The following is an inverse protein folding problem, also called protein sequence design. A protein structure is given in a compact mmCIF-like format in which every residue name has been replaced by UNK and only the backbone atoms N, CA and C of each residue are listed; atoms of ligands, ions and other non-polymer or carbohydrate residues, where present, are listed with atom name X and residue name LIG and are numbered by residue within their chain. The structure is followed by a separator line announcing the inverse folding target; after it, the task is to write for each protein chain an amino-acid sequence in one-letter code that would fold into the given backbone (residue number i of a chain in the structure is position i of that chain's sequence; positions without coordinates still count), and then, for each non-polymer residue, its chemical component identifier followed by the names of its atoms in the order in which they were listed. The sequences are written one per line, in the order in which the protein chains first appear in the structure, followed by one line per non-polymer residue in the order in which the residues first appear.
data_IF_455439294809
#
_entry.id   IF_455439294809
#
_cell.length_a   1.000
_cell.length_b   1.000
_cell.length_c   1.000
_cell.angle_alpha   90.00
_cell.angle_beta   90.00
_cell.angle_gamma   90.00
#
_symmetry.space_group_name_H-M   'P 1'
#
loop_
_entity.id
_entity.type
_entity.pdbx_description
1 polymer ?
#
# COMPACT_ATOMS: atom_id res chain seq x y z
N UNK A 1 3.07 6.36 -10.69
CA UNK A 1 2.50 5.55 -11.63
C UNK A 1 3.33 6.55 -12.85
N UNK A 2 2.92 7.84 -12.89
CA UNK A 2 3.55 8.59 -14.35
C UNK A 2 4.86 8.12 -13.84
N UNK A 3 5.63 8.96 -12.85
CA UNK A 3 7.27 8.76 -12.79
C UNK A 3 7.73 7.18 -13.46
N UNK A 4 7.14 6.28 -12.10
CA UNK A 4 7.46 4.76 -12.20
C UNK A 4 7.29 4.27 -13.47
N UNK A 5 6.10 4.31 -14.45
CA UNK A 5 6.32 3.50 -15.61
C UNK A 5 7.18 4.11 -16.77
N UNK A 6 8.11 5.23 -16.20
CA UNK A 6 9.15 5.75 -17.48
C UNK A 6 8.72 5.85 -18.46
N UNK A 7 6.68 6.06 -18.62
CA UNK A 7 6.38 6.58 -19.92
C UNK A 7 6.90 8.35 -20.45
N UNK A 8 7.01 7.85 -21.55
CA UNK A 8 7.63 9.42 -22.13
C UNK A 8 6.33 10.57 -21.91
N UNK A 9 7.24 11.91 -21.20
CA UNK A 9 6.42 13.01 -20.87
C UNK A 9 5.38 12.47 -19.65
N UNK A 10 5.19 11.60 -19.38
CA UNK A 10 3.84 11.35 -18.03
C UNK A 10 4.20 12.17 -16.62
N UNK A 11 5.73 12.26 -16.53
CA UNK A 11 5.65 13.31 -15.09
C UNK A 11 5.35 14.58 -15.77
N UNK A 12 5.91 15.08 -16.70
CA UNK A 12 5.82 16.57 -17.23
C UNK A 12 4.39 17.58 -17.30
N UNK A 13 3.38 15.90 -17.97
CA UNK A 13 2.04 16.43 -18.69
C UNK A 13 1.18 16.29 -16.87
N UNK A 14 1.74 15.50 -16.26
CA UNK A 14 0.98 15.24 -14.81
C UNK A 14 1.28 15.96 -13.70
N UNK A 15 2.60 17.10 -13.88
CA UNK A 15 3.12 18.21 -13.38
C UNK A 15 2.36 19.44 -13.75
N UNK A 16 1.71 19.27 -15.10
CA UNK A 16 1.34 20.75 -16.07
C UNK A 16 2.76 21.46 -16.51
N UNK A 17 3.48 20.84 -16.51
CA UNK A 17 4.78 21.66 -17.30
C UNK A 17 4.34 21.20 -18.85
N UNK A 18 4.26 20.50 -19.28
CA UNK A 18 3.30 19.91 -20.66
C UNK A 18 2.06 19.69 -20.25
N UNK A 19 1.49 20.66 -21.13
CA UNK A 19 -0.45 20.82 -21.35
C UNK A 19 -0.95 20.11 -22.85
N UNK A 20 0.55 19.85 -23.67
CA UNK A 20 -0.22 19.06 -24.96
C UNK A 20 -0.20 17.82 -24.52
N UNK A 21 -1.03 16.89 -24.64
CA UNK A 21 -1.50 15.36 -23.96
C UNK A 21 -1.01 14.81 -25.32
N UNK A 22 -0.74 15.09 -26.81
CA UNK A 22 -0.51 14.20 -27.81
C UNK A 22 1.30 14.26 -27.54
N UNK A 23 1.77 14.86 -27.06
CA UNK A 23 3.40 14.78 -26.18
C UNK A 23 3.71 13.79 -25.48
N UNK A 24 2.22 12.95 -24.33
CA UNK A 24 2.62 11.98 -24.09
C UNK A 24 3.42 10.63 -24.89
N UNK A 25 4.41 9.60 -24.75
CA UNK A 25 4.45 8.66 -25.12
C UNK A 25 3.96 7.48 -25.89
N UNK A 26 2.46 7.94 -25.88
CA UNK A 26 1.60 7.22 -26.74
C UNK A 26 1.19 7.04 -27.83
N UNK A 27 1.11 6.35 -28.89
CA UNK A 27 0.24 6.66 -29.82
C UNK A 27 -0.28 5.28 -30.52
N UNK A 28 -1.25 5.54 -31.16
CA UNK A 28 -1.96 4.55 -32.00
C UNK A 28 -2.43 4.67 -33.15
N UNK A 29 -1.81 3.36 -34.09
CA UNK A 29 -1.98 3.18 -35.68
C UNK A 29 -2.32 2.24 -36.01
N UNK A 30 -3.81 1.82 -36.75
CA UNK A 30 -4.56 1.04 -36.91
C UNK A 30 -4.90 0.69 -35.61
N UNK A 31 -4.82 -1.06 -35.72
CA UNK A 31 -4.70 -1.58 -34.29
C UNK A 31 -3.23 -1.94 -33.35
N UNK A 32 -2.47 -0.79 -33.47
CA UNK A 32 -1.21 -1.40 -32.97
C UNK A 32 -1.12 0.15 -31.62
N UNK A 33 -0.54 0.06 -30.71
CA UNK A 33 -0.58 1.31 -29.71
C UNK A 33 0.80 0.87 -29.26
N UNK A 34 2.20 1.66 -29.39
CA UNK A 34 2.81 1.83 -29.22
C UNK A 34 3.40 2.58 -27.91
N UNK A 35 3.93 2.53 -27.00
CA UNK A 35 4.40 2.78 -25.73
C UNK A 35 5.64 3.37 -25.63
N UNK A 36 6.34 4.86 -25.81
CA UNK A 36 8.14 5.02 -25.64
C UNK A 36 7.95 5.32 -24.56
N UNK A 37 9.05 4.59 -23.86
CA UNK A 37 9.73 5.13 -22.38
C UNK A 37 10.75 5.71 -22.25
N UNK A 38 11.36 6.56 -21.23
CA UNK A 38 12.52 7.25 -21.26
C UNK A 38 14.01 6.14 -20.92
N UNK A 39 13.43 5.38 -20.22
CA UNK A 39 14.27 4.60 -19.87
C UNK A 39 13.70 2.81 -19.74
N UNK A 40 14.68 1.53 -19.29
CA UNK A 40 14.05 0.50 -19.17
C UNK A 40 12.95 0.16 -17.96
N UNK A 41 12.08 -0.52 -18.22
CA UNK A 41 10.76 -0.65 -17.39
C UNK A 41 10.16 -1.96 -17.16
N UNK A 42 11.09 -3.01 -16.68
CA UNK A 42 10.65 -4.39 -16.56
C UNK A 42 9.50 -4.82 -16.22
N UNK A 43 8.89 -3.96 -15.63
CA UNK A 43 7.16 -3.86 -14.83
C UNK A 43 6.53 -3.37 -15.29
N UNK A 44 7.10 -3.00 -16.94
CA UNK A 44 5.83 -2.03 -17.32
C UNK A 44 4.71 -2.97 -17.82
N UNK A 45 4.61 -4.49 -18.04
CA UNK A 45 3.54 -5.12 -18.26
C UNK A 45 2.43 -5.26 -17.70
N UNK A 46 3.36 -4.77 -16.02
CA UNK A 46 2.42 -4.78 -14.90
C UNK A 46 1.28 -3.77 -15.18
N UNK A 47 1.79 -2.65 -15.37
CA UNK A 47 1.07 -1.20 -15.55
C UNK A 47 -0.10 -1.35 -16.58
N UNK A 48 0.71 -2.25 -17.84
CA UNK A 48 -0.70 -2.61 -19.04
C UNK A 48 -1.83 -2.95 -18.37
N UNK A 49 -1.56 -3.97 -17.53
CA UNK A 49 -2.76 -4.71 -16.12
C UNK A 49 -3.30 -3.83 -15.28
N UNK A 50 -2.97 -2.73 -15.28
CA UNK A 50 -3.40 -1.89 -14.27
C UNK A 50 -4.88 -1.10 -14.38
N UNK A 51 -6.13 -0.75 -13.42
CA UNK A 51 -6.60 -0.36 -14.52
C UNK A 51 -6.78 1.19 -14.75
N UNK A 52 -5.35 2.05 -14.50
CA UNK A 52 -5.19 3.45 -14.96
C UNK A 52 -4.79 3.06 -16.22
N UNK A 53 -4.35 2.04 -16.62
CA UNK A 53 -3.87 2.15 -18.29
C UNK A 53 -5.07 1.41 -18.80
N UNK A 54 -6.35 0.80 -18.72
CA UNK A 54 -7.39 0.06 -19.22
C UNK A 54 -7.80 1.28 -20.27
N UNK A 55 -7.60 0.66 -21.56
CA UNK A 55 -8.21 2.01 -22.70
C UNK A 55 -10.35 2.52 -22.24
N UNK A 56 -10.68 3.67 -22.48
CA UNK A 56 -11.42 4.67 -21.92
C UNK A 56 -12.12 4.84 -23.28
N UNK A 57 -13.94 4.81 -23.60
CA UNK A 57 -14.33 5.69 -24.84
C UNK A 57 -14.33 7.18 -24.49
N UNK A 58 -13.44 7.68 -25.29
CA UNK A 58 -13.39 9.62 -25.42
C UNK A 58 -14.37 9.80 -25.25
N UNK A 59 -15.35 10.04 -26.56
CA UNK A 59 -16.83 10.64 -26.78
C UNK A 59 -17.54 10.11 -25.36
N UNK A 60 -17.57 8.74 -24.84
CA UNK A 60 -18.67 8.81 -23.11
C UNK A 60 -17.74 9.38 -22.07
N UNK A 61 -16.90 9.56 -21.81
CA UNK A 61 -15.60 9.94 -21.30
C UNK A 61 -15.97 11.77 -21.00
N UNK A 62 -15.89 12.19 -21.82
CA UNK A 62 -16.18 13.71 -22.48
C UNK A 62 -18.02 13.99 -22.37
N UNK A 63 -18.65 13.01 -22.73
CA UNK A 63 -20.30 12.99 -22.79
C UNK A 63 -20.25 13.33 -21.02
N UNK A 64 -20.15 12.16 -20.41
CA UNK A 64 -20.24 12.01 -18.81
C UNK A 64 -19.82 12.80 -17.75
N UNK A 65 -18.39 13.17 -18.36
CA UNK A 65 -17.38 14.75 -17.50
C UNK A 65 -16.73 14.12 -16.51
N UNK A 66 -17.34 14.93 -15.47
CA UNK A 66 -16.45 14.93 -13.55
C UNK A 66 -17.28 13.74 -13.39
N UNK A 67 -18.77 13.38 -13.79
CA UNK A 67 -19.01 12.45 -12.96
C UNK A 67 -19.30 10.75 -13.76
N UNK A 68 -17.85 10.70 -14.58
CA UNK A 68 -17.38 9.24 -14.81
C UNK A 68 -17.23 8.28 -13.65
N UNK A 69 -17.40 7.14 -13.50
CA UNK A 69 -16.74 6.59 -12.70
C UNK A 69 -17.75 6.18 -11.47
N UNK A 70 -18.35 7.54 -11.39
CA UNK A 70 -18.85 8.02 -9.86
C UNK A 70 -20.04 6.73 -9.23
N UNK A 71 -20.75 6.36 -10.40
CA UNK A 71 -21.85 5.68 -10.21
C UNK A 71 -21.74 4.54 -11.53
N UNK A 72 -22.27 2.78 -11.33
CA UNK A 72 -22.72 2.12 -11.97
C UNK A 72 -23.41 2.50 -13.59
N UNK A 73 -23.80 3.76 -13.44
CA UNK A 73 -24.71 4.28 -14.57
C UNK A 73 -23.68 4.77 -15.56
N UNK A 74 -22.45 6.49 -14.91
CA UNK A 74 -21.98 6.93 -15.15
C UNK A 74 -20.52 5.98 -15.98
N UNK A 75 -20.78 4.59 -16.30
CA UNK A 75 -19.48 4.22 -16.67
C UNK A 75 -19.90 2.91 -17.40
N UNK A 76 -18.87 2.82 -19.09
CA UNK A 76 -19.14 1.87 -19.79
C UNK A 76 -18.18 1.08 -19.56
N UNK A 77 -18.10 -0.58 -19.72
CA UNK A 77 -17.43 -1.50 -19.40
C UNK A 77 -16.88 -2.38 -20.49
N UNK A 78 -15.53 -2.92 -20.67
CA UNK A 78 -15.20 -3.77 -21.61
C UNK A 78 -14.81 -5.26 -21.24
N UNK A 79 -15.17 -5.38 -19.84
CA UNK A 79 -14.59 -6.23 -18.49
C UNK A 79 -15.57 -7.33 -18.52
N UNK A 80 -15.00 -8.41 -18.02
CA UNK A 80 -16.14 -9.79 -18.37
C UNK A 80 -17.32 -9.50 -17.42
N UNK A 81 -17.24 -8.52 -16.69
CA UNK A 81 -18.44 -7.91 -15.86
C UNK A 81 -18.64 -6.66 -15.78
N UNK A 82 -20.50 -6.08 -15.61
CA UNK A 82 -20.91 -4.66 -15.49
C UNK A 82 -21.28 -4.89 -14.49
N UNK A 83 -21.04 -3.43 -13.69
CA UNK A 83 -21.50 -2.96 -12.17
C UNK A 83 -23.13 -2.78 -11.87
N UNK A 84 -23.80 -2.76 -11.46
CA UNK A 84 -24.78 -2.96 -11.27
C UNK A 84 -25.48 -3.01 -9.95
N UNK A 85 -26.33 -1.58 -9.70
CA UNK A 85 -26.62 -1.27 -8.28
C UNK A 85 -25.77 -0.48 -7.36
N UNK A 86 -24.95 -0.14 -8.17
CA UNK A 86 -24.01 0.97 -7.33
C UNK A 86 -24.00 2.10 -7.73
N UNK A 87 -24.38 3.26 -6.64
CA UNK A 87 -24.73 4.40 -6.72
C UNK A 87 -23.26 5.43 -6.19
N UNK A 88 -22.16 4.49 -6.00
CA UNK A 88 -21.29 5.31 -5.60
C UNK A 88 -20.60 5.22 -3.88
N UNK A 89 -21.81 4.82 -3.02
CA UNK A 89 -21.54 5.03 -1.56
C UNK A 89 -22.39 3.72 -0.70
N UNK A 90 -23.33 3.12 -1.73
CA UNK A 90 -24.13 1.70 -0.83
C UNK A 90 -23.01 0.69 -1.04
N UNK A 91 -23.01 -0.06 0.13
CA UNK A 91 -22.52 -1.59 0.21
C UNK A 91 -22.19 -2.57 -0.29
N UNK A 92 -23.43 -2.72 -0.86
CA UNK A 92 -23.80 -3.81 -1.77
C UNK A 92 -24.31 -3.61 -2.63
N UNK A 93 -23.46 -4.32 -3.73
CA UNK A 93 -23.89 -4.25 -5.75
C UNK A 93 -23.87 -5.84 -6.06
N UNK A 94 -23.87 -5.32 -7.24
CA UNK A 94 -23.71 -6.40 -8.46
C UNK A 94 -23.00 -6.72 -9.62
N UNK A 95 -22.14 -7.77 -10.00
CA UNK A 95 -21.28 -7.59 -10.82
C UNK A 95 -22.21 -8.89 -11.77
N UNK A 96 -22.77 -8.59 -12.76
CA UNK A 96 -23.00 -8.71 -14.32
C UNK A 96 -23.15 -9.58 -15.29
N UNK A 97 -22.65 -10.68 -15.78
CA UNK A 97 -21.54 -11.29 -16.89
C UNK A 97 -22.14 -9.88 -18.30
N UNK A 98 -21.05 -9.98 -18.69
CA UNK A 98 -21.16 -9.39 -19.90
C UNK A 98 -20.67 -9.79 -21.37
N UNK A 99 -21.95 -10.11 -21.91
CA UNK A 99 -21.92 -10.91 -22.73
C UNK A 99 -21.16 -10.41 -24.10
N UNK A 100 -20.69 -8.92 -24.42
CA UNK A 100 -19.56 -8.43 -25.29
C UNK A 100 -18.58 -8.79 -24.81
N UNK A 101 -17.88 -9.20 -23.69
CA UNK A 101 -16.90 -9.50 -22.91
C UNK A 101 -16.32 -10.18 -24.15
N UNK A 102 -15.39 -9.97 -24.61
CA UNK A 102 -14.18 -10.80 -25.53
C UNK A 102 -14.16 -12.47 -25.38
N UNK A 103 -14.03 -12.75 -24.33
CA UNK A 103 -14.46 -14.10 -24.28
C UNK A 103 -14.96 -14.57 -22.99
N UNK A 104 -16.25 -13.97 -23.47
CA UNK A 104 -17.29 -14.32 -22.65
C UNK A 104 -17.53 -15.56 -22.30
N UNK A 105 -17.42 -16.57 -23.32
CA UNK A 105 -18.15 -17.99 -23.53
C UNK A 105 -17.15 -18.67 -22.40
N UNK A 106 -16.39 -18.43 -22.23
CA UNK A 106 -15.39 -18.70 -20.78
C UNK A 106 -15.89 -18.10 -19.17
N UNK A 107 -16.52 -17.41 -19.28
CA UNK A 107 -16.75 -16.63 -17.69
C UNK A 107 -18.01 -16.98 -17.32
N UNK A 108 -18.01 -18.20 -16.82
CA UNK A 108 -19.29 -19.07 -16.45
C UNK A 108 -19.98 -18.46 -14.80
N UNK A 109 -19.88 -17.57 -14.18
CA UNK A 109 -20.77 -17.43 -13.26
C UNK A 109 -21.73 -16.05 -14.02
N UNK A 110 -23.28 -16.45 -13.80
CA UNK A 110 -23.83 -14.85 -14.55
C UNK A 110 -23.73 -13.60 -13.35
N UNK A 111 -23.62 -13.91 -12.30
CA UNK A 111 -23.30 -13.03 -11.00
C UNK A 111 -22.72 -12.81 -10.55
N UNK A 112 -22.39 -12.19 -9.58
CA UNK A 112 -21.35 -11.87 -8.43
C UNK A 112 -21.77 -10.56 -7.09
N UNK A 113 -22.37 -11.24 -6.82
CA UNK A 113 -22.84 -10.21 -5.36
C UNK A 113 -21.16 -9.65 -4.45
N UNK A 114 -21.13 -8.29 -4.55
CA UNK A 114 -20.12 -7.34 -3.85
C UNK A 114 -21.02 -7.16 -2.71
N UNK A 115 -20.31 -7.12 -1.03
CA UNK A 115 -21.24 -6.85 0.19
C UNK A 115 -19.75 -6.23 0.48
N UNK A 116 -19.48 -5.16 1.23
CA UNK A 116 -18.91 -4.61 2.79
C UNK A 116 -19.54 -4.70 3.49
N UNK A 117 -18.13 -5.54 4.41
CA UNK A 117 -18.49 -5.95 5.66
C UNK A 117 -17.47 -5.75 6.75
N UNK A 118 -18.50 -4.38 7.81
CA UNK A 118 -17.10 -3.93 8.17
C UNK A 118 -16.91 -4.34 9.57
N UNK A 119 -17.36 -5.84 9.97
CA UNK A 119 -16.56 -6.23 10.88
C UNK A 119 -15.99 -7.77 10.78
N UNK A 120 -15.09 -8.21 10.87
CA UNK A 120 -14.62 -9.43 10.52
C UNK A 120 -15.58 -10.66 10.91
N UNK A 121 -15.94 -10.47 12.09
CA UNK A 121 -16.60 -11.84 12.96
C UNK A 121 -18.10 -12.12 11.84
N UNK A 122 -18.80 -11.09 11.64
CA UNK A 122 -19.95 -10.90 10.78
C UNK A 122 -19.35 -11.44 9.62
N UNK A 123 -18.55 -11.28 8.90
CA UNK A 123 -18.17 -12.25 7.49
C UNK A 123 -17.91 -13.50 8.06
N UNK A 124 -17.28 -14.20 9.34
CA UNK A 124 -17.01 -15.43 9.30
C UNK A 124 -18.51 -16.20 9.41
N UNK A 125 -19.29 -14.80 10.32
CA UNK A 125 -20.16 -15.97 10.53
C UNK A 125 -21.14 -16.24 9.41
N UNK A 126 -21.53 -14.93 8.44
CA UNK A 126 -21.99 -15.09 7.21
C UNK A 126 -21.43 -16.11 6.07
N UNK A 127 -19.91 -16.30 6.64
CA UNK A 127 -19.33 -18.25 5.61
C UNK A 127 -19.96 -18.48 6.10
N UNK A 128 -19.88 -19.04 7.43
CA UNK A 128 -20.38 -20.46 7.91
C UNK A 128 -22.02 -20.71 8.18
N UNK A 129 -22.73 -19.67 7.22
CA UNK A 129 -24.16 -19.95 7.34
C UNK A 129 -23.88 -20.17 6.34
N UNK A 130 -23.34 -20.43 5.11
CA UNK A 130 -23.49 -20.09 4.16
C UNK A 130 -24.05 -18.76 3.05
N UNK A 131 -24.10 -17.94 3.62
CA UNK A 131 -24.23 -16.70 2.80
C UNK A 131 -23.39 -15.80 2.14
N UNK A 132 -22.18 -16.07 2.12
CA UNK A 132 -21.21 -15.59 1.16
C UNK A 132 -20.33 -16.73 1.19
N UNK A 133 -19.58 -16.60 0.03
CA UNK A 133 -18.72 -17.95 -0.65
C UNK A 133 -17.42 -17.20 -0.60
N UNK A 134 -17.17 -16.30 -0.41
CA UNK A 134 -15.67 -15.49 0.05
C UNK A 134 -15.50 -13.80 1.01
N UNK A 135 -14.51 -14.36 1.18
CA UNK A 135 -14.05 -12.62 2.49
C UNK A 135 -12.97 -12.86 2.55
N UNK A 136 -12.26 -11.56 2.14
CA UNK A 136 -10.72 -11.03 3.16
C UNK A 136 -10.63 -10.13 4.11
N UNK A 137 -9.48 -10.24 5.07
CA UNK A 137 -9.14 -9.53 6.27
C UNK A 137 -7.54 -9.13 5.85
N UNK A 138 -7.17 -7.45 6.45
CA UNK A 138 -6.04 -6.43 5.71
C UNK A 138 -5.78 -5.94 7.52
N UNK A 139 -4.25 -5.62 7.51
CA UNK A 139 -3.79 -4.68 8.52
C UNK A 139 -2.06 -3.63 7.82
N UNK A 140 -1.26 -3.14 8.72
CA UNK A 140 -0.70 -1.96 8.50
C UNK A 140 0.30 -1.63 9.03
N UNK A 141 1.11 -0.56 8.82
CA UNK A 141 2.68 -0.07 9.24
C UNK A 141 2.27 1.56 9.33
N UNK A 142 3.62 2.03 10.73
CA UNK A 142 3.46 3.41 11.11
C UNK A 142 4.52 4.32 10.36
N UNK A 143 4.43 5.64 10.42
CA UNK A 143 4.95 6.04 9.71
C UNK A 143 5.14 8.11 10.71
N UNK A 144 6.17 8.67 11.32
CA UNK A 144 6.61 9.57 11.48
C UNK A 144 6.49 10.86 10.84
N UNK A 145 5.72 12.11 11.55
CA UNK A 145 5.17 12.94 10.75
C UNK A 145 7.09 14.46 11.70
N UNK A 146 7.67 14.50 10.46
CA UNK A 146 8.65 15.53 10.73
C UNK A 146 8.82 17.02 10.66
N UNK A 147 7.93 17.20 10.38
CA UNK A 147 7.20 19.03 10.15
C UNK A 147 5.91 19.37 10.43
N UNK A 148 5.25 18.24 11.61
CA UNK A 148 4.39 18.74 12.28
C UNK A 148 4.68 19.21 13.79
N UNK A 149 3.54 19.37 14.49
CA UNK A 149 3.42 20.30 15.64
C UNK A 149 4.45 19.57 17.06
N UNK A 150 4.70 18.41 16.56
CA UNK A 150 5.41 17.70 17.47
C UNK A 150 7.00 17.94 16.82
N UNK A 151 8.06 18.80 17.30
CA UNK A 151 9.46 18.93 17.11
C UNK A 151 9.99 17.89 17.60
N UNK A 152 9.79 17.57 18.64
CA UNK A 152 10.54 16.40 19.02
C UNK A 152 10.63 15.12 18.15
N UNK A 153 9.95 15.11 17.34
CA UNK A 153 10.08 13.74 15.90
C UNK A 153 11.29 13.86 14.94
N UNK A 154 11.73 15.31 14.51
CA UNK A 154 12.69 15.62 14.41
C UNK A 154 13.84 14.77 14.69
N UNK A 155 13.97 14.90 16.02
CA UNK A 155 15.04 14.23 16.57
C UNK A 155 15.51 13.15 16.31
N UNK A 156 16.38 12.27 15.55
CA UNK A 156 16.65 10.94 15.55
C UNK A 156 16.55 9.87 16.50
N UNK A 157 17.48 10.26 17.57
CA UNK A 157 17.27 9.66 18.47
C UNK A 157 15.99 8.91 19.48
N UNK A 158 14.92 10.10 19.28
CA UNK A 158 13.79 9.90 19.19
C UNK A 158 13.28 9.29 18.43
N UNK A 159 13.06 9.26 17.74
CA UNK A 159 12.36 8.05 15.91
C UNK A 159 13.09 6.82 16.59
N UNK A 160 14.39 6.30 16.63
CA UNK A 160 15.22 5.58 17.06
C UNK A 160 14.58 4.49 18.40
N UNK A 161 14.64 5.25 19.31
CA UNK A 161 13.39 4.41 20.39
C UNK A 161 12.76 3.80 20.22
N UNK A 162 11.52 5.18 19.65
CA UNK A 162 10.17 4.45 19.20
C UNK A 162 10.31 3.39 18.14
N UNK A 163 11.33 3.06 17.55
CA UNK A 163 11.59 1.50 16.91
C UNK A 163 12.45 0.39 17.72
N UNK A 164 12.99 0.58 18.20
CA UNK A 164 13.59 -0.04 19.50
C UNK A 164 12.63 -0.73 20.23
N UNK A 165 11.84 0.26 20.64
CA UNK A 165 10.75 -0.13 21.31
C UNK A 165 9.56 -0.66 20.96
N UNK A 166 9.22 -0.80 20.01
CA UNK A 166 8.18 -1.32 18.86
C UNK A 166 8.29 -3.52 18.90
N UNK A 167 8.07 -3.49 19.78
CA UNK A 167 7.64 -5.20 20.07
C UNK A 167 6.75 -5.84 18.64
N UNK A 168 7.14 -5.82 17.72
CA UNK A 168 6.49 -6.19 16.40
C UNK A 168 6.19 -7.80 16.42
N UNK A 169 6.66 -8.61 17.44
CA UNK A 169 6.19 -10.11 17.39
C UNK A 169 4.99 -9.55 18.31
N UNK A 170 4.80 -9.44 18.91
CA UNK A 170 3.63 -9.08 20.48
C UNK A 170 2.49 -8.01 19.32
N UNK A 171 2.71 -7.26 18.75
CA UNK A 171 2.17 -6.21 17.81
C UNK A 171 0.78 -7.85 16.90
N UNK A 172 1.95 -8.70 16.38
CA UNK A 172 0.88 -9.55 15.33
C UNK A 172 0.12 -10.33 15.93
N UNK A 173 0.95 -11.33 17.23
CA UNK A 173 0.06 -12.08 18.24
C UNK A 173 -0.96 -11.32 18.73
N UNK A 174 -0.77 -10.05 19.51
CA UNK A 174 -1.79 -9.36 20.18
C UNK A 174 -2.80 -8.89 19.18
N UNK A 175 -2.58 -8.67 18.15
CA UNK A 175 -3.78 -7.51 17.18
C UNK A 175 -3.97 -7.77 16.00
N UNK A 176 -2.93 -8.69 15.48
CA UNK A 176 -3.76 -9.13 13.83
C UNK A 176 -3.55 -10.70 13.65
N UNK A 177 -3.14 -11.78 14.47
CA UNK A 177 -3.40 -13.16 14.22
C UNK A 177 -4.05 -13.56 13.15
N UNK A 178 -3.64 -12.86 12.01
CA UNK A 178 -4.21 -13.88 10.41
C UNK A 178 -3.72 -14.38 9.58
N UNK A 179 -2.41 -14.72 10.20
CA UNK A 179 -0.71 -15.53 8.99
C UNK A 179 -0.40 -14.25 8.72
N UNK A 180 -0.62 -12.91 9.27
CA UNK A 180 0.65 -11.90 9.61
C UNK A 180 1.74 -12.41 10.03
N UNK A 181 2.96 -11.49 9.67
CA UNK A 181 4.23 -11.66 9.97
C UNK A 181 5.27 -10.08 10.87
N UNK A 182 5.84 -10.49 11.62
CA UNK A 182 6.62 -8.92 12.06
C UNK A 182 7.19 -8.49 11.01
N UNK A 183 7.10 -7.23 10.57
CA UNK A 183 8.16 -6.87 9.67
C UNK A 183 9.83 -6.48 9.89
N UNK A 184 10.67 -7.04 8.64
CA UNK A 184 12.00 -7.23 8.93
C UNK A 184 12.16 -5.75 7.88
N UNK A 185 11.74 -5.54 6.83
CA UNK A 185 11.89 -4.32 5.83
C UNK A 185 10.53 -3.60 5.29
N UNK A 186 10.79 -2.76 4.35
CA UNK A 186 10.27 -1.99 3.85
C UNK A 186 9.17 -3.07 3.06
N UNK A 187 9.86 -3.71 2.40
CA UNK A 187 9.56 -4.55 1.18
C UNK A 187 8.52 -6.02 2.21
N UNK A 188 7.84 -6.04 1.88
CA UNK A 188 6.99 -7.55 2.05
C UNK A 188 7.15 -8.77 1.87
N UNK A 189 7.82 -10.19 2.98
CA UNK A 189 8.01 -11.12 2.55
C UNK A 189 7.42 -12.17 1.41
N UNK A 190 8.15 -12.36 0.27
CA UNK A 190 7.37 -13.20 -0.49
C UNK A 190 7.04 -12.32 -1.90
N UNK A 191 7.41 -10.85 -1.74
CA UNK A 191 6.86 -9.78 -2.78
C UNK A 191 7.68 -10.07 -3.80
N UNK A 192 8.78 -10.79 -3.87
CA UNK A 192 9.98 -10.29 -4.88
C UNK A 192 11.04 -11.58 -4.62
N UNK A 193 11.88 -12.30 -5.66
CA UNK A 193 12.54 -12.80 -5.26
C UNK A 193 14.00 -12.61 -6.54
N UNK A 194 14.92 -12.44 -5.68
CA UNK A 194 16.90 -12.38 -6.52
C UNK A 194 16.85 -13.26 -7.60
N UNK A 195 17.98 -13.77 -8.12
CA UNK A 195 17.86 -14.56 -9.08
C UNK A 195 18.45 -15.89 -8.73
N UNK A 196 19.08 -15.63 -7.63
CA UNK A 196 19.43 -17.15 -6.67
C UNK A 196 18.00 -17.89 -5.66
N UNK A 197 16.88 -17.14 -6.04
CA UNK A 197 15.79 -17.57 -5.19
C UNK A 197 15.35 -17.03 -4.22
N UNK A 198 15.94 -16.20 -3.57
CA UNK A 198 15.92 -15.80 -2.10
C UNK A 198 15.34 -14.68 -2.19
N UNK A 199 14.44 -14.36 -1.06
CA UNK A 199 13.73 -13.26 -0.88
C UNK A 199 14.13 -11.70 -0.88
N UNK A 200 14.11 -10.68 -1.43
CA UNK A 200 14.35 -9.26 -1.82
C UNK A 200 14.51 -8.83 -0.20
N UNK A 201 13.03 -9.06 0.46
CA UNK A 201 12.77 -8.34 2.57
C UNK A 201 13.65 -9.28 2.90
N UNK A 202 14.13 -10.53 3.09
CA UNK A 202 15.34 -10.79 3.67
C UNK A 202 16.79 -10.31 3.06
N UNK A 203 16.73 -10.26 1.68
CA UNK A 203 18.42 -9.14 1.82
C UNK A 203 18.70 -8.21 1.96
N UNK A 204 17.29 -7.47 1.89
CA UNK A 204 17.53 -5.75 2.09
C UNK A 204 17.07 -5.59 3.94
N UNK A 205 16.93 -6.42 4.40
CA UNK A 205 16.58 -6.71 6.17
C UNK A 205 17.90 -5.65 6.40
N UNK A 206 17.66 -4.71 7.28
CA UNK A 206 18.57 -3.66 7.80
C UNK A 206 18.85 -4.30 9.54
N UNK A 207 18.13 -5.17 10.07
CA UNK A 207 18.24 -5.46 11.70
C UNK A 207 17.36 -5.01 12.40
N UNK A 208 15.38 -4.67 12.01
CA UNK A 208 15.26 -4.02 12.97
C UNK A 208 14.81 -4.82 14.48
N UNK A 209 15.36 -4.39 15.77
CA UNK A 209 15.32 -5.50 16.60
C UNK A 209 14.14 -4.71 17.83
N UNK A 210 14.15 -5.64 18.86
CA UNK A 210 13.21 -4.97 19.78
C UNK A 210 14.18 -5.29 21.30
N UNK A 211 14.45 -3.46 21.86
CA UNK A 211 15.00 -3.45 22.82
C UNK A 211 14.90 -2.46 23.64
N UNK A 212 14.23 -2.28 24.58
CA UNK A 212 13.88 -1.15 25.65
C UNK A 212 14.63 -0.68 26.13
N UNK A 213 16.14 -1.02 26.81
CA UNK A 213 17.10 -0.19 27.44
C UNK A 213 18.12 0.53 26.65
N UNK A 214 17.87 -0.13 25.22
CA UNK A 214 18.56 0.83 23.90
C UNK A 214 17.86 2.11 23.76
N UNK A 215 16.15 1.06 23.70
CA UNK A 215 15.07 2.74 23.65
C UNK A 215 15.30 3.70 24.93
N UNK A 216 15.45 3.47 26.10
CA UNK A 216 15.05 4.28 27.10
C UNK A 216 16.28 5.49 27.17
N UNK A 217 17.73 4.45 26.90
CA UNK A 217 18.69 5.39 26.61
C UNK A 217 18.86 6.33 25.77
N UNK A 218 18.00 6.04 24.35
CA UNK A 218 18.29 6.81 23.10
C UNK A 218 16.68 8.13 23.42
N UNK A 219 16.16 7.19 23.94
CA UNK A 219 14.91 8.51 24.34
C UNK A 219 15.14 9.52 25.36
N UNK A 220 15.85 8.98 26.16
CA UNK A 220 16.32 10.26 27.27
C UNK A 220 17.37 10.99 27.08
N UNK A 221 18.14 10.20 26.48
CA UNK A 221 19.47 11.48 25.18
C UNK A 221 18.36 12.24 24.60
N UNK A 222 17.66 11.66 23.40
CA UNK A 222 16.84 12.82 22.66
C UNK A 222 15.86 13.97 23.20
N UNK A 223 15.07 13.66 24.47
CA UNK A 223 14.65 14.35 25.16
C UNK A 223 15.50 15.85 25.60
N UNK A 224 16.47 15.27 25.83
CA UNK A 224 17.34 16.12 26.29
C UNK A 224 17.84 16.99 25.41
N UNK A 225 18.37 16.70 24.28
CA UNK A 225 18.87 17.42 22.98
C UNK A 225 17.87 18.48 22.10
N UNK A 226 16.53 18.14 23.19
CA UNK A 226 15.37 18.80 21.78
C UNK A 226 14.75 20.35 23.79
N UNK A 227 15.65 19.55 24.47
CA UNK A 227 15.20 20.82 25.68
C UNK A 227 13.93 20.28 26.69
N UNK A 228 13.56 18.78 26.36
CA UNK A 228 12.54 18.25 26.99
C UNK A 228 12.38 17.45 27.67
N UNK A 229 11.76 16.93 29.22
CA UNK A 229 12.07 15.95 29.91
C UNK A 229 11.02 15.10 29.81
N UNK A 230 10.08 15.09 28.63
CA UNK A 230 8.57 14.40 28.83
C UNK A 230 8.27 14.46 27.17
N UNK A 231 7.37 13.61 26.71
CA UNK A 231 6.87 13.84 24.83
C UNK A 231 6.08 13.11 25.16
N UNK A 232 4.61 13.97 24.35
CA UNK A 232 3.16 13.28 24.42
C UNK A 232 2.64 13.99 22.33
N UNK A 233 2.49 12.70 22.20
CA UNK A 233 2.47 12.56 20.68
C UNK A 233 1.02 11.39 20.42
N UNK A 234 0.57 11.40 19.24
CA UNK A 234 -0.68 10.91 19.25
C UNK A 234 -0.34 10.11 17.93
N UNK A 235 -1.00 8.87 18.02
CA UNK A 235 -1.22 7.89 16.91
C UNK A 235 -2.53 7.96 16.24
N UNK A 236 -2.38 8.65 14.98
CA UNK A 236 -3.76 8.37 14.25
C UNK A 236 -3.85 6.84 12.86
N UNK A 237 -4.46 6.54 13.18
CA UNK A 237 -5.54 5.10 12.45
C UNK A 237 -6.78 5.41 11.73
N UNK A 238 -7.18 4.35 11.12
CA UNK A 238 -8.25 4.12 10.25
C UNK A 238 -9.07 3.29 11.47
N UNK A 239 -10.36 4.30 11.96
CA UNK A 239 -11.54 3.55 12.22
C UNK A 239 -12.65 2.95 11.74
N UNK A 240 -12.05 2.26 11.15
CA UNK A 240 -12.64 1.16 10.26
C UNK A 240 -12.14 0.00 9.97
N UNK A 241 -10.68 -0.26 10.73
CA UNK A 241 -9.97 -1.52 11.05
C UNK A 241 -9.96 -1.79 12.69
N UNK A 242 -10.77 -3.00 12.90
CA UNK A 242 -10.48 -3.18 14.21
C UNK A 242 -9.26 -3.82 14.08
N UNK A 243 -7.83 -4.84 13.72
CA UNK A 243 -6.72 -4.48 13.32
C UNK A 243 -5.87 -3.46 13.76
N UNK A 244 -5.93 -2.25 12.94
CA UNK A 244 -5.37 -0.94 13.07
C UNK A 244 -5.69 -0.47 14.83
N UNK A 245 -6.55 -0.74 15.08
CA UNK A 245 -7.44 -0.48 16.34
C UNK A 245 -6.69 -0.87 17.10
N UNK A 246 -6.14 -2.33 17.21
CA UNK A 246 -5.55 -3.29 18.25
C UNK A 246 -4.25 -2.91 18.58
N UNK A 247 -3.85 -2.94 17.23
CA UNK A 247 -2.32 -2.78 16.87
C UNK A 247 -1.94 -1.41 17.46
N UNK A 248 -2.34 0.05 17.32
CA UNK A 248 -2.34 1.11 18.44
C UNK A 248 -2.29 0.61 19.75
N UNK A 249 -3.48 0.35 20.33
CA UNK A 249 -3.64 0.21 21.80
C UNK A 249 -2.58 -0.67 22.56
N UNK A 250 -1.84 -1.92 21.46
CA UNK A 250 -0.44 -2.79 22.11
C UNK A 250 0.19 -1.70 22.08
N UNK A 251 0.61 -1.20 20.81
CA UNK A 251 2.04 -0.39 20.26
C UNK A 251 1.99 0.59 21.37
N UNK A 252 1.22 1.56 21.57
CA UNK A 252 0.87 2.42 22.69
C UNK A 252 1.52 2.35 24.48
N UNK A 253 0.50 1.08 24.45
CA UNK A 253 1.29 0.35 25.99
C UNK A 253 2.60 -0.04 26.06
N UNK A 254 3.34 -0.72 24.89
CA UNK A 254 4.60 -0.81 25.11
C UNK A 254 5.32 0.01 24.78
N UNK A 255 4.95 1.46 24.11
CA UNK A 255 6.02 2.51 24.29
C UNK A 255 5.84 2.97 25.37
N UNK A 256 4.46 3.30 25.82
CA UNK A 256 4.39 3.78 27.53
C UNK A 256 5.23 3.04 28.66
N UNK A 257 5.06 2.00 28.30
CA UNK A 257 5.94 0.92 29.27
C UNK A 257 7.32 0.81 29.16
N UNK A 258 7.70 1.15 27.97
CA UNK A 258 9.20 1.45 27.21
C UNK A 258 9.87 2.84 27.37
N UNK A 259 9.50 3.64 27.70
CA UNK A 259 10.09 5.15 27.26
C UNK A 259 9.39 5.89 28.77
N UNK A 260 10.07 6.39 29.61
CA UNK A 260 9.43 6.77 30.74
C UNK A 260 9.55 8.24 30.58
N UNK A 261 8.27 8.83 30.23
CA UNK A 261 7.96 10.13 30.18
C UNK A 261 7.51 10.20 28.74
N UNK A 262 6.81 9.28 28.47
CA UNK A 262 6.26 9.14 26.77
C UNK A 262 4.71 9.14 27.26
N UNK A 263 4.10 9.90 27.03
CA UNK A 263 2.38 10.01 26.62
C UNK A 263 1.81 9.55 25.02
N UNK A 264 1.14 8.57 24.88
CA UNK A 264 0.61 8.75 23.72
C UNK A 264 -0.85 8.60 23.59
N UNK A 265 -1.44 9.78 22.92
CA UNK A 265 -3.00 9.44 22.70
C UNK A 265 -3.46 8.74 21.44
N UNK A 266 -4.63 8.17 21.13
CA UNK A 266 -4.98 7.35 19.93
C UNK A 266 -5.85 8.54 19.28
N UNK A 267 -5.97 8.04 18.21
CA UNK A 267 -6.66 9.01 17.08
C UNK A 267 -7.48 8.34 16.25
N UNK A 268 -8.33 8.40 16.09
CA UNK A 268 -9.36 6.91 14.85
C UNK A 268 -10.40 7.85 14.58
N UNK A 269 -9.56 8.26 12.85
CA UNK A 269 -10.79 8.70 12.03
C UNK A 269 -11.18 7.52 11.11
N UNK A 270 -11.89 7.87 9.95
CA UNK A 270 -12.03 6.94 8.65
C UNK A 270 -11.30 7.31 7.55
N UNK A 271 -10.75 6.14 6.65
CA UNK A 271 -9.57 5.88 5.88
C UNK A 271 -9.70 7.16 4.75
N UNK A 272 -10.97 7.61 4.66
CA UNK A 272 -10.75 9.06 3.65
C UNK A 272 -9.79 10.26 4.58
N UNK A 273 -10.39 10.49 6.12
CA UNK A 273 -9.78 11.58 6.76
C UNK A 273 -8.14 11.31 6.93
N UNK A 274 -7.93 9.92 7.53
CA UNK A 274 -6.62 9.87 7.50
C UNK A 274 -5.68 10.04 6.21
N UNK A 275 -5.87 9.60 5.06
CA UNK A 275 -5.60 9.77 4.07
C UNK A 275 -5.35 11.58 3.86
N UNK A 276 -6.38 12.20 3.87
CA UNK A 276 -6.39 13.95 4.03
C UNK A 276 -5.40 14.45 4.86
N UNK A 277 -5.43 14.19 6.41
CA UNK A 277 -4.65 14.57 7.90
C UNK A 277 -3.18 13.88 6.96
N UNK A 278 -2.91 12.73 6.68
CA UNK A 278 -1.18 12.19 5.96
C UNK A 278 -1.12 13.42 5.18
N UNK A 279 -1.74 13.47 4.01
CA UNK A 279 -1.26 14.55 2.83
C UNK A 279 -1.57 15.99 3.17
N UNK A 280 -1.99 16.56 4.13
CA UNK A 280 -1.95 18.17 4.71
C UNK A 280 -0.91 18.21 5.93
N UNK A 281 -0.37 16.71 6.33
CA UNK A 281 1.03 16.99 8.04
C UNK A 281 0.03 16.60 8.93
N UNK A 282 -1.14 16.72 8.94
CA UNK A 282 -1.96 16.75 10.34
C UNK A 282 -1.79 15.96 10.97
N UNK A 283 -0.34 15.36 11.32
CA UNK A 283 -0.54 13.63 12.38
C UNK A 283 0.75 14.11 12.79
N UNK A 284 0.82 13.16 14.29
CA UNK A 284 2.55 13.08 14.62
C UNK A 284 2.82 11.76 14.31
N UNK A 285 2.36 10.70 14.20
CA UNK A 285 2.36 9.07 13.89
C UNK A 285 0.89 8.61 13.20
N UNK A 286 1.20 8.34 12.17
CA UNK A 286 -0.21 7.76 11.51
C UNK A 286 0.43 6.38 11.08
N UNK A 287 -0.30 5.34 11.09
CA UNK A 287 -0.31 4.05 10.38
C UNK A 287 -1.11 3.76 9.48
N UNK A 288 0.02 3.66 8.79
CA UNK A 288 -0.25 3.53 6.88
C UNK A 288 0.38 1.95 6.74
N UNK A 289 -0.86 1.70 5.64
CA UNK A 289 -0.79 0.30 4.81
C UNK A 289 -0.19 0.76 3.52
N UNK A 290 0.69 -0.07 2.87
CA UNK A 290 0.45 -0.24 0.85
C UNK A 290 0.63 -1.81 0.82
N UNK A 291 -0.18 -2.05 -0.27
CA UNK A 291 -0.17 -2.90 -1.31
C UNK A 291 0.67 -2.94 -2.51
N UNK A 292 1.40 -3.95 -2.71
CA UNK A 292 2.37 -3.59 -3.56
C UNK A 292 1.58 -3.68 -4.86
N UNK A 293 1.33 -2.79 -5.89
CA UNK A 293 1.07 -2.57 -7.14
C UNK A 293 1.34 -3.73 -7.95
N UNK A 294 2.98 -3.93 -7.86
CA UNK A 294 3.75 -4.87 -8.84
C UNK A 294 4.64 -5.94 -7.82
N UNK A 295 4.65 -7.29 -8.10
CA UNK A 295 5.83 -8.03 -7.10
C UNK A 295 7.12 -7.82 -7.85
N UNK A 296 7.60 -6.32 -7.39
CA UNK A 296 8.87 -5.56 -7.37
C UNK A 296 9.55 -4.71 -6.14
N UNK A 297 10.09 -4.29 -6.11
CA UNK A 297 10.65 -3.84 -4.77
C UNK A 297 10.64 -1.99 -5.45
N UNK A 298 10.36 -1.50 -6.07
CA UNK A 298 10.22 -0.55 -6.33
C UNK A 298 8.72 0.62 -5.95
N UNK A 299 8.18 -0.61 -6.11
CA UNK A 299 6.67 -0.23 -5.67
C UNK A 299 6.30 0.11 -4.40
N UNK A 300 7.36 -0.13 -3.40
CA UNK A 300 7.49 0.19 -1.91
C UNK A 300 9.03 1.38 -1.66
N UNK A 301 9.38 0.96 -2.25
CA UNK A 301 11.07 2.01 -2.35
C UNK A 301 10.43 3.70 -3.04
N UNK A 302 9.64 3.46 -3.51
CA UNK A 302 8.85 4.74 -4.57
C UNK A 302 8.52 5.94 -3.30
N UNK A 303 7.88 5.25 -2.55
CA UNK A 303 7.18 5.79 -1.18
C UNK A 303 7.68 6.72 -0.86
N UNK A 304 9.22 6.53 -0.78
CA UNK A 304 10.22 7.48 0.22
C UNK A 304 10.88 8.55 -0.34
N UNK A 305 11.01 8.26 -1.76
CA UNK A 305 11.93 9.29 -2.54
C UNK A 305 11.49 10.75 -1.80
N UNK A 306 12.30 11.75 -1.97
CA UNK A 306 12.39 13.10 -1.29
C UNK A 306 11.06 14.03 -1.66
N UNK A 307 10.27 13.72 -3.44
CA UNK A 307 9.54 14.08 -3.73
C UNK A 307 8.29 13.04 -4.13
N UNK A 308 8.09 12.11 -3.26
CA UNK A 308 6.93 11.43 -3.31
C UNK A 308 5.68 12.15 -2.83
N UNK A 309 4.67 11.70 -3.27
CA UNK A 309 3.15 12.27 -2.98
C UNK A 309 2.71 11.39 -1.68
N UNK A 310 3.23 10.24 -1.47
CA UNK A 310 3.22 9.03 -0.63
C UNK A 310 4.18 9.83 0.81
N UNK A 311 5.19 10.28 0.46
CA UNK A 311 6.07 10.62 1.64
C UNK A 311 5.68 11.61 2.30
N UNK A 312 4.81 10.97 3.59
CA UNK A 312 4.23 11.71 4.45
C UNK A 312 5.13 12.61 5.63
N UNK A 313 5.86 11.50 5.49
CA UNK A 313 6.91 11.94 7.04
C UNK A 313 8.09 12.72 6.58
N UNK A 314 8.02 13.65 5.19
CA UNK A 314 8.93 14.44 4.53
C UNK A 314 10.48 13.87 4.79
N UNK A 315 10.74 12.28 4.46
CA UNK A 315 12.01 11.96 4.33
C UNK A 315 12.83 12.47 3.51
N UNK A 316 14.35 12.92 3.78
CA UNK A 316 14.78 13.57 2.37
C UNK A 316 16.44 12.75 2.37
N UNK A 317 16.42 12.04 1.93
CA UNK A 317 18.21 11.96 1.79
C UNK A 317 18.86 11.18 0.01
N UNK A 318 19.18 12.19 -0.17
CA UNK A 318 20.48 11.92 -1.74
C UNK A 318 20.58 10.50 -1.61
N UNK A 319 21.30 9.64 -0.40
CA UNK A 319 21.72 8.80 -0.87
C UNK A 319 20.44 7.46 -1.46
N UNK A 320 19.49 7.57 -0.63
CA UNK A 320 18.03 6.75 -0.49
C UNK A 320 17.39 6.91 -2.13
N UNK A 321 17.38 8.33 -2.25
CA UNK A 321 16.96 8.83 -3.60
C UNK A 321 17.59 8.56 -4.94
N UNK A 322 19.09 8.63 -4.55
CA UNK A 322 20.09 7.98 -5.74
C UNK A 322 19.86 6.55 -5.65
N UNK A 323 20.34 5.51 -4.60
CA UNK A 323 19.65 4.32 -4.71
C UNK A 323 18.93 3.78 -5.74
N UNK A 324 17.70 4.70 -5.32
CA UNK A 324 16.39 4.31 -5.86
C UNK A 324 16.21 4.54 -7.31
N UNK A 325 16.78 5.62 -7.70
CA UNK A 325 16.92 5.88 -9.31
C UNK A 325 17.71 5.04 -9.78
N UNK A 326 19.10 4.47 -9.29
CA UNK A 326 19.62 3.30 -10.16
C UNK A 326 19.08 2.29 -10.49
N UNK A 327 18.34 1.58 -9.05
CA UNK A 327 17.58 0.28 -9.21
C UNK A 327 16.35 0.58 -10.28
N UNK A 328 16.34 1.56 -10.48
CA UNK A 328 15.30 1.73 -11.95
C UNK A 328 15.51 1.95 -13.15
N UNK A 329 16.65 2.65 -13.35
CA UNK A 329 17.25 2.81 -14.60
C UNK A 329 18.15 2.13 -14.68
N UNK A 330 19.41 2.44 -14.45
CA UNK A 330 20.99 1.81 -14.79
C UNK A 330 21.01 0.74 -14.57
N UNK A 331 20.30 -0.10 -13.72
CA UNK A 331 20.25 -1.25 -13.27
C UNK A 331 19.22 -2.06 -13.08
N UNK A 332 18.08 -1.45 -13.58
CA UNK A 332 16.71 -1.83 -14.19
C UNK A 332 16.74 -3.61 -14.57
N UNK A 333 17.38 -3.79 -15.84
CA UNK A 333 17.38 -5.17 -16.31
C UNK A 333 18.53 -5.83 -15.54
N UNK A 334 19.06 -5.67 -14.28
CA UNK A 334 20.01 -6.50 -13.72
C UNK A 334 19.46 -6.64 -12.33
N UNK A 335 18.93 -7.73 -11.64
CA UNK A 335 17.88 -7.87 -10.53
C UNK A 335 18.90 -7.82 -9.44
N UNK A 336 20.32 -8.38 -9.51
CA UNK A 336 21.19 -8.65 -8.02
C UNK A 336 22.00 -7.23 -7.72
N UNK A 337 22.11 -6.29 -9.33
CA UNK A 337 22.65 -4.71 -8.45
C UNK A 337 21.58 -3.80 -8.45
N UNK A 338 20.17 -4.51 -8.82
CA UNK A 338 18.95 -3.26 -8.10
C UNK A 338 18.94 -3.67 -6.80
N UNK A 339 18.85 -4.97 -6.39
CA UNK A 339 18.62 -5.44 -5.40
C UNK A 339 19.51 -4.70 -4.42
N UNK A 340 21.31 -4.64 -4.53
CA UNK A 340 21.75 -3.96 -4.17
C UNK A 340 21.56 -2.06 -3.60
N UNK A 341 21.08 -1.56 -4.55
CA UNK A 341 20.71 -0.37 -4.72
C UNK A 341 19.53 -0.48 -3.43
N UNK A 342 18.43 -1.21 -3.66
CA UNK A 342 17.46 -1.27 -2.82
C UNK A 342 17.92 -1.49 -0.96
N UNK A 343 18.66 -2.58 -0.88
CA UNK A 343 19.73 -2.55 0.27
C UNK A 343 20.08 -1.56 0.68
N UNK A 344 20.77 -0.51 0.30
CA UNK A 344 21.19 0.80 0.21
C UNK A 344 20.00 1.74 0.69
N UNK A 345 18.59 2.00 0.07
CA UNK A 345 17.83 2.98 0.06
C UNK A 345 17.41 2.04 1.93
N UNK A 346 17.39 0.46 1.89
CA UNK A 346 16.56 0.47 2.51
C UNK A 346 17.13 0.95 4.49
N UNK A 347 18.90 0.72 4.07
CA UNK A 347 19.78 1.20 5.09
C UNK A 347 19.73 2.52 5.38
N UNK A 348 19.47 3.71 4.25
CA UNK A 348 19.66 4.70 5.00
C UNK A 348 17.78 4.95 5.37
N UNK A 349 17.10 4.58 5.07
CA UNK A 349 15.80 4.81 5.94
C UNK A 349 15.68 4.19 7.32
N UNK A 350 16.14 3.01 7.46
CA UNK A 350 16.93 2.64 8.74
C UNK A 350 17.50 3.30 9.90
N UNK A 351 18.90 3.95 9.36
CA UNK A 351 19.40 4.55 9.84
C UNK A 351 19.05 6.04 10.80
N UNK A 352 18.31 6.66 9.59
CA UNK A 352 17.88 7.54 10.10
C UNK A 352 16.10 7.61 10.86
N UNK A 353 15.69 5.98 10.81
CA UNK A 353 14.38 6.34 11.49
C UNK A 353 12.91 6.59 11.42
N UNK A 354 13.07 7.07 9.87
CA UNK A 354 11.76 7.67 9.27
C UNK A 354 10.55 6.85 9.46
N UNK A 355 10.59 5.36 9.46
CA UNK A 355 9.52 4.58 9.05
C UNK A 355 9.80 3.56 10.05
N UNK A 356 8.85 2.90 10.54
CA UNK A 356 8.93 1.77 11.90
C UNK A 356 7.75 0.88 10.84
N UNK A 357 8.37 -0.82 10.41
CA UNK A 357 7.65 -1.36 9.72
C UNK A 357 7.25 -1.79 11.33
N UNK A 358 6.07 -2.33 11.05
CA UNK A 358 5.11 -3.32 12.30
C UNK A 358 5.12 -4.61 12.01
N UNK A 359 4.69 -4.78 10.97
CA UNK A 359 3.88 -6.38 10.34
C UNK A 359 3.31 -5.63 8.71
N UNK A 360 4.20 -7.18 8.30
CA UNK A 360 3.31 -7.69 7.17
C UNK A 360 2.06 -8.10 7.13
N UNK A 361 1.45 -8.01 5.97
CA UNK A 361 0.03 -8.10 6.18
C UNK A 361 -0.19 -9.67 5.42
N UNK A 362 -1.08 -10.74 6.47
CA UNK A 362 -1.26 -11.66 6.14
C UNK A 362 -2.60 -11.91 5.61
N UNK A 363 -2.99 -11.84 4.39
CA UNK A 363 -3.90 -12.02 3.40
C UNK A 363 -4.80 -13.73 4.06
N UNK A 364 -5.53 -13.60 4.59
CA UNK A 364 -6.48 -14.79 4.85
C UNK A 364 -7.94 -14.62 4.10
N UNK A 365 -7.97 -15.12 3.22
CA UNK A 365 -9.54 -15.98 2.93
C UNK A 365 -9.99 -16.74 3.04
N UNK A 366 -11.73 -16.78 3.50
CA UNK A 366 -12.80 -18.13 3.35
C UNK A 366 -13.09 -18.32 2.29
N UNK A 367 -13.14 -19.29 1.54
CA UNK A 367 -13.40 -19.98 0.52
C UNK A 367 -14.02 -20.61 0.59
N UNK A 368 -15.68 -20.82 0.33
CA UNK A 368 -16.35 -21.93 -0.09
C UNK A 368 -15.66 -23.21 -1.46
N UNK A 369 -15.60 -24.43 -0.71
CA UNK A 369 -15.06 -25.50 -1.02
C UNK A 369 -15.88 -25.69 -2.55
N UNK A 370 -16.63 -25.34 -2.93
CA UNK A 370 -17.48 -25.49 -4.31
C UNK A 370 -17.04 -24.28 -5.11
N UNK A 371 -16.61 -23.22 -4.50
CA UNK A 371 -15.81 -21.98 -5.18
C UNK A 371 -14.79 -22.10 -5.94
N UNK A 372 -14.59 -22.57 -7.44
CA UNK A 372 -13.47 -22.97 -8.18
C UNK A 372 -13.08 -21.99 -9.02
N UNK A 373 -12.11 -21.81 -9.85
CA UNK A 373 -11.66 -21.08 -10.61
C UNK A 373 -11.47 -19.27 -10.21
N UNK A 374 -11.71 -18.79 -8.63
CA UNK A 374 -10.89 -17.71 -8.10
C UNK A 374 -9.56 -17.22 -8.01
N UNK A 375 -9.21 -16.38 -8.81
CA UNK A 375 -7.46 -16.02 -9.05
C UNK A 375 -7.48 -15.05 -7.76
N UNK A 376 -6.31 -15.09 -6.67
CA UNK A 376 -5.99 -14.15 -5.32
C UNK A 376 -4.72 -14.03 -6.03
N UNK A 377 -4.11 -12.50 -5.89
CA UNK A 377 -3.24 -12.01 -6.08
C UNK A 377 -2.54 -11.47 -5.25
N UNK A 378 -1.39 -11.22 -4.65
CA UNK A 378 -0.57 -10.73 -3.52
C UNK A 378 -0.44 -9.13 -4.12
N UNK A 379 -0.86 -8.82 -5.41
CA UNK A 379 -0.54 -7.74 -6.00
C UNK A 379 -1.26 -7.13 -6.76
N UNK A 380 -1.85 -5.69 -6.87
CA UNK A 380 -2.55 -5.46 -7.60
C UNK A 380 -4.00 -5.43 -7.43
N UNK A 381 -4.75 -6.20 -8.24
CA UNK A 381 -6.16 -6.68 -8.46
C UNK A 381 -5.97 -7.63 -7.52
N UNK A 382 -6.32 -7.82 -6.13
CA UNK A 382 -6.03 -8.90 -5.66
C UNK A 382 -7.54 -9.96 -5.72
N UNK A 383 -8.17 -10.44 -5.51
CA UNK A 383 -9.12 -10.78 -6.37
C UNK A 383 -10.22 -10.79 -7.62
N UNK A 384 -9.79 -11.85 -9.03
CA UNK A 384 -10.07 -11.76 -10.15
C UNK A 384 -11.59 -13.12 -10.44
N UNK A 385 -12.52 -12.91 -10.39
CA UNK A 385 -13.73 -13.80 -10.61
C UNK A 385 -13.85 -13.86 -12.04
N UNK A 386 -13.04 -13.48 -13.10
CA UNK A 386 -13.96 -14.17 -14.42
C UNK A 386 -13.91 -15.10 -14.56
N UNK A 387 -13.07 -16.43 -14.15
CA UNK A 387 -13.40 -17.65 -14.63
C UNK A 387 -13.62 -18.37 -13.58
N UNK A 388 -14.20 -17.61 -12.27
CA UNK A 388 -14.79 -17.95 -11.07
C UNK A 388 -16.14 -18.82 -11.46
N UNK A 389 -16.42 -20.13 -10.70
CA UNK A 389 -17.90 -20.99 -10.67
C UNK A 389 -17.86 -21.56 -9.83
N UNK A 390 -19.09 -22.45 -9.50
CA UNK A 390 -19.42 -22.52 -8.20
C UNK A 390 -19.63 -24.18 -8.70
N UNK A 391 -19.64 -25.44 -8.25
CA UNK A 391 -19.72 -26.81 -8.58
C UNK A 391 -20.77 -27.11 -7.44
N UNK A 392 -21.90 -27.86 -7.96
CA UNK A 392 -22.60 -28.44 -7.08
C UNK A 392 -22.43 -28.86 -6.02
#
# INVERSE_FOLDING_TARGET
MATESHLLNADKINSGDIKDLNKLGVTAKGNQVTFKLTSPCPQFKYYLAFSNFMPQKQSYVEKVGKDYGTTSKNQIYSGPYLVKDWNGSNGKFKLVKNKYYWDSKHVKTNSVIVQTIKKPDTAVQMYKQGQIDFAEISGTSAIYNQTGSVKALTNQKIRQALNLATDRKGVVKAAVDTGSTPAESLVPKKLAKLPNGEDLSKYTAPGYTYNTSKAQKLFKEGLAEVGQSSLKLTITADSDSPAAKNAVDYVKSTWESALPGLTVEEKFVTFKQRLEDAKNENFDVVLFSWGGDYPEGSTFYGLFTTNSAYNYGKFSSKEYDNAYQKAITTDALKPGDAANDYKTAEKALFDQSYYNPVYYLGKKGLQNSKLKGLVRNSTGLNVDFTYAYKTE
#
